data_IF_367719869389
#
_entry.id   IF_367719869389
#
_cell.length_a   1.000
_cell.length_b   1.000
_cell.length_c   1.000
_cell.angle_alpha   90.00
_cell.angle_beta   90.00
_cell.angle_gamma   90.00
#
_symmetry.space_group_name_H-M   'P 1'
#
loop_
_entity.id
_entity.type
_entity.pdbx_description
1 polymer ?
#
# COMPACT_ATOMS: atom_id res chain seq x y z
N UNK A 1 5.97 6.78 -10.15
CA UNK A 1 6.81 7.01 -8.48
C UNK A 1 7.05 5.53 -8.69
N UNK A 2 7.93 5.41 -8.44
CA UNK A 2 8.30 3.56 -8.33
C UNK A 2 8.37 3.17 -6.72
N UNK A 3 7.14 2.30 -6.30
CA UNK A 3 7.25 2.02 -4.89
C UNK A 3 7.67 0.66 -4.82
N UNK A 4 9.07 0.39 -3.94
CA UNK A 4 9.03 -0.73 -3.57
C UNK A 4 8.48 -1.08 -2.35
N UNK A 5 8.02 -2.35 -2.22
CA UNK A 5 7.46 -2.98 -1.18
C UNK A 5 7.73 -4.24 -0.64
N UNK A 6 7.94 -4.76 0.80
CA UNK A 6 7.53 -6.19 1.05
C UNK A 6 6.60 -7.02 0.72
N UNK A 7 6.94 -8.23 0.43
CA UNK A 7 6.08 -9.60 0.65
C UNK A 7 4.64 -9.37 1.41
N UNK A 8 5.00 -8.50 2.63
CA UNK A 8 3.70 -8.47 3.11
C UNK A 8 2.88 -7.46 3.07
N UNK A 9 3.52 -6.39 2.56
CA UNK A 9 2.48 -5.08 2.07
C UNK A 9 1.88 -5.57 0.77
N UNK A 10 2.41 -6.15 0.43
CA UNK A 10 2.43 -6.89 -1.44
C UNK A 10 0.94 -7.43 -1.26
N UNK A 11 1.15 -8.71 -0.13
CA UNK A 11 -0.40 -9.29 0.26
C UNK A 11 -1.40 -8.62 1.14
N UNK A 12 -0.91 -7.46 1.61
CA UNK A 12 -2.11 -6.84 2.35
C UNK A 12 -3.14 -6.25 1.41
N UNK A 13 -2.36 -5.65 0.33
CA UNK A 13 -3.10 -4.64 -0.51
C UNK A 13 -3.97 -5.61 -1.34
N UNK A 14 -3.40 -6.76 -1.68
CA UNK A 14 -3.49 -7.73 -2.38
C UNK A 14 -5.30 -8.45 -2.29
N UNK A 15 -5.02 -8.93 -0.78
CA UNK A 15 -6.00 -9.36 0.15
C UNK A 15 -7.21 -8.44 0.49
N UNK A 16 -6.66 -6.76 -0.10
CA UNK A 16 -7.83 -5.95 0.77
C UNK A 16 -9.45 -6.16 0.43
N UNK A 17 -10.85 -6.48 0.94
CA UNK A 17 -11.64 -6.38 0.50
C UNK A 17 -12.33 -5.67 -0.56
N UNK A 18 -12.03 -4.22 -0.60
CA UNK A 18 -12.19 -3.64 -1.87
C UNK A 18 -11.44 -2.91 -2.74
N UNK A 19 -10.52 -4.13 -2.99
CA UNK A 19 -9.44 -3.50 -4.25
C UNK A 19 -9.77 -3.54 -5.37
N UNK A 20 -9.66 -1.58 -5.62
CA UNK A 20 -9.87 -0.93 -7.12
C UNK A 20 -9.04 -1.76 -7.91
N UNK A 21 -9.89 -1.80 -9.41
CA UNK A 21 -9.34 -2.63 -10.52
C UNK A 21 -8.18 -2.17 -10.76
N UNK A 22 -7.98 -0.85 -10.95
CA UNK A 22 -6.56 0.22 -11.01
C UNK A 22 -5.36 -0.65 -10.45
N UNK A 23 -5.41 -0.34 -8.75
CA UNK A 23 -5.03 -1.13 -8.33
C UNK A 23 -4.56 -2.56 -8.58
N UNK A 24 -5.41 -3.56 -8.57
CA UNK A 24 -5.19 -5.24 -9.17
C UNK A 24 -4.53 -4.83 -10.57
N UNK A 25 -4.25 -4.41 -11.29
CA UNK A 25 -3.75 -4.21 -12.64
C UNK A 25 -1.96 -3.98 -12.16
N UNK A 26 -1.97 -2.55 -11.38
CA UNK A 26 -1.08 -2.67 -10.78
C UNK A 26 0.04 -3.54 -10.33
N UNK A 27 -0.77 -4.40 -9.25
CA UNK A 27 -0.07 -5.48 -8.66
C UNK A 27 0.03 -6.64 -9.38
N UNK A 28 -0.70 -7.23 -10.32
CA UNK A 28 0.03 -8.00 -11.43
C UNK A 28 0.42 -7.50 -12.33
N UNK A 29 0.75 -6.29 -12.31
CA UNK A 29 2.16 -5.85 -13.21
C UNK A 29 3.56 -6.02 -12.41
N UNK A 30 3.13 -6.29 -10.86
CA UNK A 30 4.27 -5.52 -10.36
C UNK A 30 5.93 -6.79 -10.47
N UNK A 31 6.56 -6.15 -10.29
CA UNK A 31 8.27 -6.88 -10.59
C UNK A 31 8.64 -7.48 -9.34
N UNK A 32 8.32 -8.42 -8.99
CA UNK A 32 9.32 -9.05 -8.12
C UNK A 32 10.60 -9.13 -8.38
N UNK A 33 11.92 -8.58 -7.30
CA UNK A 33 12.53 -8.40 -6.93
C UNK A 33 13.14 -8.79 -5.21
N UNK A 34 13.72 -10.35 -5.36
CA UNK A 34 14.29 -11.08 -4.51
C UNK A 34 12.56 -11.22 -3.50
N UNK A 35 12.71 -10.41 -2.13
CA UNK A 35 11.45 -11.03 -1.52
C UNK A 35 10.50 -9.39 -0.91
N UNK A 36 11.00 -8.54 -2.34
CA UNK A 36 10.38 -7.39 -2.47
C UNK A 36 9.67 -7.24 -3.82
N UNK A 37 8.47 -6.10 -3.74
CA UNK A 37 7.89 -6.33 -4.77
C UNK A 37 8.34 -4.68 -5.21
N UNK A 38 8.50 -4.64 -6.91
CA UNK A 38 8.34 -3.17 -7.35
C UNK A 38 7.18 -2.64 -7.63
N UNK A 39 6.10 -1.54 -7.52
CA UNK A 39 5.13 -1.23 -7.89
C UNK A 39 5.44 -0.03 -9.10
N UNK A 40 5.28 0.07 -10.25
CA UNK A 40 4.81 1.40 -10.75
C UNK A 40 4.21 2.15 -10.90
N UNK A 41 3.87 3.39 -10.32
CA UNK A 41 2.50 3.63 -10.19
C UNK A 41 2.18 4.87 -10.80
N UNK A 42 1.39 5.72 -11.26
CA UNK A 42 0.89 7.11 -11.53
C UNK A 42 0.84 7.36 -10.29
N UNK A 43 0.71 9.11 -10.59
CA UNK A 43 0.10 9.74 -9.46
C UNK A 43 -1.06 9.66 -8.95
N UNK A 44 -2.04 9.33 -9.77
CA UNK A 44 -3.85 8.24 -9.61
C UNK A 44 -3.48 7.11 -8.63
N UNK A 45 -2.80 6.25 -9.30
CA UNK A 45 -2.41 5.07 -8.77
C UNK A 45 -2.09 5.33 -7.43
N UNK A 46 -0.95 5.79 -7.25
CA UNK A 46 -0.45 6.05 -6.13
C UNK A 46 -0.90 6.88 -4.84
N UNK A 47 -2.24 7.72 -5.14
CA UNK A 47 -3.65 8.61 -4.55
C UNK A 47 -4.70 7.26 -4.35
N UNK A 48 -4.94 6.52 -5.44
CA UNK A 48 -5.65 5.69 -5.03
C UNK A 48 -5.13 4.28 -4.09
N UNK A 49 -4.01 3.73 -4.09
CA UNK A 49 -3.17 3.52 -3.28
C UNK A 49 -3.12 3.78 -1.61
N UNK A 50 -2.88 4.74 -1.44
CA UNK A 50 -2.86 5.66 -0.16
C UNK A 50 -3.85 5.73 0.46
N UNK A 51 -5.11 5.92 -0.48
CA UNK A 51 -6.88 6.20 0.10
C UNK A 51 -6.85 4.47 0.62
N UNK A 52 -6.75 3.66 -0.16
CA UNK A 52 -6.91 1.95 0.14
C UNK A 52 -6.54 1.86 1.60
N UNK A 53 -5.10 2.05 1.62
CA UNK A 53 -4.39 2.12 2.77
C UNK A 53 -4.70 2.62 3.88
N UNK A 54 -5.17 3.97 3.93
CA UNK A 54 -5.90 4.76 4.75
C UNK A 54 -6.92 4.26 5.58
N UNK A 55 -7.55 3.55 4.64
CA UNK A 55 -9.16 2.71 4.81
C UNK A 55 -8.85 1.56 5.93
N UNK A 56 -8.01 0.72 5.51
CA UNK A 56 -7.66 0.00 6.23
C UNK A 56 -6.80 0.06 7.48
N UNK A 57 -6.07 1.66 7.76
CA UNK A 57 -5.42 1.57 9.26
C UNK A 57 -7.02 1.83 10.09
N UNK A 58 -6.83 1.17 10.98
CA UNK A 58 -7.40 1.28 12.74
C UNK A 58 -6.61 1.64 13.73
N UNK A 59 -7.41 2.54 14.71
CA UNK A 59 -6.94 2.73 16.25
C UNK A 59 -7.53 2.08 16.98
N UNK A 60 -6.83 2.08 18.42
CA UNK A 60 -7.31 1.95 19.27
C UNK A 60 -8.02 2.90 20.65
N UNK A 61 -8.43 2.81 21.50
CA UNK A 61 -9.26 3.60 21.98
C UNK A 61 -7.89 4.67 22.83
N UNK A 62 -6.41 4.36 22.71
CA UNK A 62 -5.67 5.66 22.89
C UNK A 62 -5.36 6.27 21.67
N UNK A 63 -5.73 6.40 20.85
CA UNK A 63 -5.44 6.42 19.27
C UNK A 63 -4.45 6.04 18.17
N UNK A 64 -3.26 4.80 19.31
CA UNK A 64 -2.75 4.40 18.66
C UNK A 64 -3.10 3.41 17.97
N UNK A 65 -2.12 3.46 16.28
CA UNK A 65 -2.45 2.09 15.16
C UNK A 65 -2.43 0.83 15.72
N UNK A 66 -3.69 -0.12 15.44
CA UNK A 66 -3.67 -1.34 15.90
C UNK A 66 -3.05 -2.34 15.13
N UNK A 67 -2.21 -3.14 15.74
CA UNK A 67 -0.89 -4.21 15.48
C UNK A 67 -1.02 -5.06 13.57
N UNK A 68 -2.69 -5.21 13.80
CA UNK A 68 -3.39 -5.85 12.65
C UNK A 68 -3.47 -4.83 11.26
N UNK A 69 -3.29 -3.34 11.74
CA UNK A 69 -2.99 -2.51 10.43
C UNK A 69 -2.07 -1.55 10.50
N UNK A 70 -1.03 -2.15 11.03
CA UNK A 70 0.43 -1.83 11.00
C UNK A 70 1.20 -1.30 9.28
N UNK A 71 0.57 -2.35 8.74
CA UNK A 71 1.40 -2.72 7.18
C UNK A 71 0.77 -1.48 6.61
N UNK A 72 -1.06 -0.99 6.84
CA UNK A 72 -1.32 0.18 5.96
C UNK A 72 -0.78 1.40 6.25
N UNK A 73 -0.18 1.14 7.56
CA UNK A 73 0.38 2.73 8.37
C UNK A 73 1.63 3.17 7.83
N UNK A 74 2.23 1.47 7.53
CA UNK A 74 3.21 2.09 7.04
C UNK A 74 3.76 2.10 5.37
N UNK A 75 2.29 1.60 5.11
CA UNK A 75 2.26 1.92 3.37
C UNK A 75 1.82 3.31 3.11
N UNK A 76 0.43 3.85 4.41
CA UNK A 76 0.35 5.34 3.84
C UNK A 76 1.91 6.33 3.85
N UNK A 77 2.49 5.88 5.21
CA UNK A 77 3.70 6.96 5.18
C UNK A 77 4.72 6.93 4.40
N UNK A 78 5.14 5.67 3.43
CA UNK A 78 6.01 5.47 2.72
C UNK A 78 5.19 5.72 0.99
N UNK A 79 3.94 5.92 0.63
CA UNK A 79 3.02 6.83 0.05
C UNK A 79 3.58 8.21 -0.01
N UNK A 80 3.53 9.08 0.82
CA UNK A 80 2.93 10.39 1.51
C UNK A 80 4.44 10.65 1.33
N UNK A 81 5.45 10.13 1.83
CA UNK A 81 6.57 10.96 2.20
C UNK A 81 7.80 10.34 0.71
N UNK A 82 6.74 9.33 0.00
CA UNK A 82 7.94 9.26 -1.13
C UNK A 82 8.10 10.69 -2.32
N UNK A 83 9.48 10.77 -2.75
CA UNK A 83 9.60 12.33 -3.15
C UNK A 83 9.13 12.54 -4.72
N UNK A 84 8.31 11.68 -5.21
CA UNK A 84 7.65 11.97 -6.48
C UNK A 84 6.65 11.24 -6.25
N UNK A 85 5.66 11.74 -5.14
CA UNK A 85 4.28 11.74 -4.53
C UNK A 85 3.97 13.12 -4.54
#
# INVERSE_FOLDING_TARGET
MDLTVTRAQYDAVRGARHLPDVLRKVLDAATRRGDEYLLRLTYEEATALNELCAWNVHTDSSGAVKPESQVFDELVRAILTHPDY
#
